data_IF_660358390949
#
_entry.id   IF_660358390949
#
_cell.length_a   1.000
_cell.length_b   1.000
_cell.length_c   1.000
_cell.angle_alpha   90.00
_cell.angle_beta   90.00
_cell.angle_gamma   90.00
#
_symmetry.space_group_name_H-M   'P 1'
#
loop_
_entity.id
_entity.type
_entity.pdbx_description
1 polymer ?
#
# COMPACT_ATOMS: atom_id res chain seq x y z
N UNK A 1 23.41 -5.83 6.30
CA UNK A 1 22.88 -4.62 5.83
C UNK A 1 20.62 -5.57 6.13
N UNK A 2 20.13 -4.96 6.33
CA UNK A 2 18.67 -5.38 6.79
C UNK A 2 17.79 -5.65 5.52
N UNK A 3 17.17 -6.08 5.05
CA UNK A 3 15.95 -6.04 4.33
C UNK A 3 14.85 -6.87 4.95
N UNK A 4 13.95 -5.30 4.33
CA UNK A 4 12.50 -6.01 5.12
C UNK A 4 11.69 -6.09 3.27
N UNK A 5 10.97 -7.33 3.94
CA UNK A 5 10.11 -7.16 2.16
C UNK A 5 8.37 -7.51 2.65
N UNK A 6 8.16 -6.27 2.03
CA UNK A 6 7.44 -5.55 2.41
C UNK A 6 6.14 -5.80 0.61
N UNK A 7 4.29 -6.10 0.98
CA UNK A 7 3.80 -5.56 -0.26
C UNK A 7 3.37 -4.07 -0.48
N UNK A 8 2.81 -3.23 -1.34
CA UNK A 8 2.27 -1.80 -1.26
C UNK A 8 0.99 -1.99 -2.50
N UNK A 9 -0.33 -1.69 -2.19
CA UNK A 9 -1.34 -2.36 -3.15
C UNK A 9 -1.91 -0.64 -3.56
N UNK A 10 -1.70 -0.37 -4.49
CA UNK A 10 -2.98 0.56 -5.06
C UNK A 10 -3.91 0.28 -5.20
N UNK A 11 -4.90 0.97 -4.67
CA UNK A 11 -6.47 0.31 -4.89
C UNK A 11 -7.37 1.50 -6.16
N UNK A 12 -7.68 1.37 -6.62
CA UNK A 12 -8.51 1.84 -7.96
C UNK A 12 -10.00 1.69 -7.97
N UNK A 13 -10.78 2.54 -7.59
CA UNK A 13 -11.81 2.73 -7.95
C UNK A 13 -12.80 3.62 -8.78
N UNK A 14 -12.67 3.37 -10.14
CA UNK A 14 -13.55 3.77 -11.32
C UNK A 14 -12.16 4.85 -11.42
N UNK A 15 -12.03 5.82 -11.66
CA UNK A 15 -11.24 6.65 -11.51
C UNK A 15 -9.87 7.21 -10.64
N UNK A 16 -10.27 6.89 -9.85
CA UNK A 16 -9.97 7.16 -8.25
C UNK A 16 -9.17 6.51 -7.43
N UNK A 17 -7.89 6.75 -6.98
CA UNK A 17 -6.99 5.77 -6.06
C UNK A 17 -7.60 5.98 -4.93
N UNK A 18 -7.47 5.12 -3.94
CA UNK A 18 -7.58 5.23 -2.22
C UNK A 18 -6.05 5.23 -1.75
N UNK A 19 -5.44 6.71 -1.18
CA UNK A 19 -5.00 6.96 -0.19
C UNK A 19 -5.62 7.06 1.18
N UNK A 20 -4.26 5.97 2.09
CA UNK A 20 -4.66 6.11 3.52
C UNK A 20 -3.46 6.41 4.87
N UNK A 21 -4.40 7.65 5.77
CA UNK A 21 -3.16 7.90 6.34
C UNK A 21 -2.72 7.28 7.51
N UNK A 22 -1.27 6.75 7.59
CA UNK A 22 -0.99 6.10 8.79
C UNK A 22 -1.12 6.50 10.30
N UNK A 23 -1.60 6.10 11.26
CA UNK A 23 -2.10 5.78 11.84
C UNK A 23 -0.84 6.49 13.22
N UNK A 24 -1.11 7.38 14.51
CA UNK A 24 0.15 7.27 15.28
C UNK A 24 0.43 6.46 15.74
N UNK A 25 -0.38 5.25 15.76
CA UNK A 25 -0.11 3.77 16.39
C UNK A 25 0.63 3.15 15.74
N UNK A 26 1.19 2.88 15.20
CA UNK A 26 2.52 2.30 13.88
C UNK A 26 3.57 2.90 14.34
N UNK A 27 4.60 2.08 14.01
CA UNK A 27 5.95 1.87 14.19
C UNK A 27 6.65 3.10 13.25
N UNK A 28 6.39 3.06 12.18
CA UNK A 28 7.25 3.97 11.14
C UNK A 28 6.35 4.80 10.74
N UNK A 29 6.83 5.77 10.12
CA UNK A 29 5.80 6.74 9.06
C UNK A 29 4.96 6.87 9.75
N UNK A 30 4.52 7.58 10.84
CA UNK A 30 3.51 8.36 10.98
C UNK A 30 3.04 9.11 10.66
N UNK A 31 1.66 9.64 10.64
CA UNK A 31 0.54 10.75 9.70
C UNK A 31 1.37 10.92 8.79
N UNK A 32 1.48 9.95 7.57
CA UNK A 32 1.50 10.32 6.10
C UNK A 32 0.57 9.22 5.48
N UNK A 33 0.46 9.24 3.93
CA UNK A 33 -0.43 8.83 3.41
C UNK A 33 0.24 7.95 2.37
N UNK A 34 -0.19 6.92 2.44
CA UNK A 34 0.14 5.40 1.61
C UNK A 34 -0.63 4.48 1.12
N UNK A 35 -0.35 3.97 0.42
CA UNK A 35 -1.51 2.82 -0.45
C UNK A 35 -1.78 1.75 1.12
N UNK A 36 -2.62 0.55 0.76
CA UNK A 36 -1.94 -0.43 1.50
C UNK A 36 -0.90 -1.56 1.27
N UNK A 37 -0.61 -1.75 2.72
CA UNK A 37 0.62 -2.13 2.69
C UNK A 37 1.54 -3.41 3.87
N UNK A 38 2.15 -3.87 3.99
CA UNK A 38 2.51 -5.27 5.36
C UNK A 38 3.57 -5.94 4.90
N UNK A 39 4.13 -6.22 5.82
CA UNK A 39 5.28 -7.12 5.91
C UNK A 39 4.69 -8.54 5.29
N UNK A 40 6.08 -9.01 4.41
CA UNK A 40 5.67 -10.45 3.86
C UNK A 40 6.05 -11.39 5.26
N UNK A 41 5.66 -12.28 5.09
CA UNK A 41 5.79 -13.24 6.37
C UNK A 41 6.02 -14.60 5.85
N UNK A 42 7.19 -15.48 6.38
CA UNK A 42 7.83 -16.43 6.06
C UNK A 42 7.00 -17.71 5.51
N UNK A 43 5.64 -18.04 6.27
CA UNK A 43 4.69 -18.63 5.50
C UNK A 43 3.40 -18.43 4.50
N UNK A 44 3.69 -16.96 4.00
CA UNK A 44 3.31 -16.28 2.80
C UNK A 44 3.10 -17.14 1.91
N UNK A 45 2.38 -17.96 0.84
CA UNK A 45 2.57 -18.54 -0.24
C UNK A 45 3.29 -17.61 -1.32
N UNK A 46 3.20 -16.14 -1.13
CA UNK A 46 3.40 -15.60 -2.28
C UNK A 46 3.40 -13.70 -1.96
N UNK A 47 3.97 -13.09 -2.41
CA UNK A 47 3.75 -11.48 -2.04
C UNK A 47 2.61 -10.83 -2.65
N UNK A 48 1.61 -11.69 -3.56
CA UNK A 48 -0.03 -11.43 -3.90
C UNK A 48 -0.97 -11.86 -2.48
N UNK A 49 -0.53 -12.79 -1.96
CA UNK A 49 -1.48 -13.58 -0.89
C UNK A 49 -0.69 -12.93 -0.10
N UNK A 50 -0.10 -11.89 0.28
CA UNK A 50 -0.02 -10.99 1.37
C UNK A 50 -0.70 -9.84 1.06
N UNK A 51 -0.52 -8.98 -0.31
CA UNK A 51 -1.51 -7.72 -0.60
C UNK A 51 -2.52 -8.00 0.01
N UNK A 52 -3.27 -9.46 -0.79
CA UNK A 52 -5.11 -9.77 -0.27
C UNK A 52 -5.45 -9.71 0.85
N UNK A 53 -4.14 -10.02 1.92
CA UNK A 53 -4.33 -10.48 3.51
C UNK A 53 -4.45 -8.88 3.79
N UNK A 54 -3.48 -8.35 3.40
CA UNK A 54 -3.18 -6.70 3.95
C UNK A 54 -4.77 -5.85 3.95
N UNK A 55 -5.04 -6.33 2.37
CA UNK A 55 -6.36 -5.50 2.08
C UNK A 55 -7.73 -5.62 3.20
N UNK A 56 -7.80 -6.83 2.84
CA UNK A 56 -8.85 -7.32 3.85
C UNK A 56 -8.64 -7.04 5.49
N UNK A 57 -7.63 -6.86 5.80
CA UNK A 57 -7.19 -5.84 7.24
C UNK A 57 -7.45 -4.75 7.11
N UNK A 58 -6.87 -4.16 6.55
CA UNK A 58 -6.94 -2.56 6.58
C UNK A 58 -8.03 -1.88 5.76
N UNK A 59 -8.44 -2.69 5.32
CA UNK A 59 -9.34 -1.92 4.53
C UNK A 59 -10.99 -2.97 4.31
N UNK A 60 -10.81 -3.94 4.99
CA UNK A 60 -11.92 -4.38 5.02
C UNK A 60 -12.39 -5.31 3.45
N UNK A 61 -12.45 -5.38 2.71
CA UNK A 61 -12.58 -5.50 1.06
C UNK A 61 -12.12 -7.35 1.77
N UNK A 62 -12.68 -8.49 1.10
CA UNK A 62 -12.39 -9.44 0.85
C UNK A 62 -12.20 -9.92 -0.77
N UNK A 63 -11.22 -11.02 -0.50
CA UNK A 63 -10.43 -11.45 -2.26
C UNK A 63 -11.46 -11.52 -3.32
N UNK A 64 -12.71 -11.88 -3.57
CA UNK A 64 -13.31 -11.66 -4.24
C UNK A 64 -14.21 -10.52 -4.77
N UNK A 65 -13.86 -9.38 -4.11
CA UNK A 65 -14.36 -8.47 -4.08
C UNK A 65 -12.83 -7.39 -4.70
N UNK A 66 -11.97 -7.65 -5.16
CA UNK A 66 -11.06 -7.61 -5.68
C UNK A 66 -10.14 -8.22 -6.76
N UNK A 67 -9.79 -7.12 -8.09
CA UNK A 67 -9.21 -7.71 -9.05
C UNK A 67 -7.62 -7.29 -9.13
N UNK A 68 -6.92 -8.00 -9.43
CA UNK A 68 -5.67 -7.78 -10.04
C UNK A 68 -5.71 -7.48 -11.46
N UNK A 69 -4.98 -5.94 -11.36
CA UNK A 69 -4.82 -5.11 -12.73
C UNK A 69 -3.77 -5.54 -13.02
N UNK A 70 -2.30 -5.44 -12.20
CA UNK A 70 -1.32 -5.21 -12.65
C UNK A 70 -0.32 -5.14 -11.86
N UNK A 71 0.79 -5.60 -12.33
CA UNK A 71 2.12 -6.00 -10.72
C UNK A 71 2.99 -5.29 -11.25
N UNK A 72 4.63 -4.89 -11.05
CA UNK A 72 5.59 -4.57 -11.57
C UNK A 72 6.85 -5.09 -10.53
N UNK A 73 7.87 -5.24 -11.48
CA UNK A 73 8.76 -6.27 -10.15
C UNK A 73 9.16 -4.81 -9.05
N UNK A 74 9.82 -4.98 -8.12
CA UNK A 74 9.82 -5.37 -6.72
C UNK A 74 11.21 -4.37 -6.98
N UNK A 75 10.85 -3.14 -5.84
CA UNK A 75 11.73 -1.71 -5.54
C UNK A 75 12.13 -1.72 -4.19
N UNK A 76 13.56 -1.65 -4.41
CA UNK A 76 14.76 -1.60 -3.01
C UNK A 76 14.80 0.00 -2.82
N UNK A 77 13.96 0.82 -1.54
CA UNK A 77 14.47 1.94 -1.14
C UNK A 77 15.27 1.35 0.29
N UNK A 78 16.66 2.42 0.84
CA UNK A 78 17.17 2.35 1.77
C UNK A 78 15.83 3.22 3.15
N UNK A 79 15.79 2.85 3.93
CA UNK A 79 15.14 3.10 5.01
C UNK A 79 15.46 4.59 5.36
N UNK A 80 14.72 5.96 5.54
CA UNK A 80 15.05 7.06 5.98
C UNK A 80 14.99 7.29 8.20
N UNK A 81 14.74 5.83 7.89
CA UNK A 81 14.35 5.69 9.95
C UNK A 81 15.36 4.93 10.45
N UNK A 82 15.68 3.98 9.93
CA UNK A 82 16.82 2.94 10.07
C UNK A 82 18.30 2.90 9.54
N UNK A 83 18.98 2.96 9.81
CA UNK A 83 20.64 2.48 9.36
C UNK A 83 20.40 1.29 8.72
N UNK A 84 21.10 1.01 7.37
CA UNK A 84 21.77 0.12 6.68
C UNK A 84 20.22 -1.42 6.53
N UNK A 85 19.54 -0.53 6.77
CA UNK A 85 17.68 -1.23 6.06
C UNK A 85 17.19 -0.91 5.22
N UNK A 86 17.19 -2.02 3.78
CA UNK A 86 16.34 -1.68 3.18
C UNK A 86 15.12 -2.27 2.95
N UNK A 87 13.74 -1.37 2.21
CA UNK A 87 12.52 -2.16 2.41
C UNK A 87 12.43 -2.25 0.43
N UNK A 88 12.06 -3.50 1.01
CA UNK A 88 12.00 -4.24 -1.10
C UNK A 88 10.62 -4.46 -0.94
N UNK A 89 9.71 -3.63 -1.88
CA UNK A 89 8.46 -3.24 -1.94
C UNK A 89 7.84 -4.10 -3.39
N UNK A 90 6.91 -4.92 -3.25
CA UNK A 90 6.32 -5.52 -4.28
C UNK A 90 5.54 -4.87 -4.41
N UNK A 91 4.65 -3.87 -5.66
CA UNK A 91 3.50 -3.64 -6.28
C UNK A 91 2.66 -3.88 -6.57
N UNK A 92 1.52 -3.68 -6.79
CA UNK A 92 0.22 -4.68 -7.35
C UNK A 92 -0.99 -3.47 -7.02
N UNK A 93 -1.30 -3.24 -8.44
CA UNK A 93 -2.81 -2.39 -8.63
C UNK A 93 -4.00 -3.43 -8.69
N UNK A 94 -4.86 -2.80 -8.04
CA UNK A 94 -6.43 -3.73 -7.61
C UNK A 94 -7.49 -2.66 -8.07
N UNK A 95 -8.13 -3.49 -8.78
CA UNK A 95 -9.94 -2.92 -8.49
C UNK A 95 -10.77 -3.10 -7.96
N UNK A 96 -11.08 -2.08 -7.38
CA UNK A 96 -12.45 -2.52 -7.01
C UNK A 96 -14.13 -1.56 -7.08
N UNK A 97 -15.10 -2.50 -6.59
CA UNK A 97 -16.49 -1.94 -7.06
C UNK A 97 -17.41 -1.04 -6.47
N UNK A 98 -16.56 -0.81 -5.16
CA UNK A 98 -17.67 -0.18 -4.48
C UNK A 98 -16.26 0.86 -3.73
N UNK A 99 -16.65 2.02 -3.11
CA UNK A 99 -15.79 2.90 -2.52
C UNK A 99 -15.73 2.72 -0.94
N UNK A 100 -16.61 2.18 -0.55
CA UNK A 100 -16.65 2.08 0.97
C UNK A 100 -15.08 0.88 1.43
N UNK A 101 -14.79 1.65 1.88
CA UNK A 101 -13.84 1.13 3.16
C UNK A 101 -14.12 1.14 4.80
N UNK A 102 -13.65 0.06 5.07
CA UNK A 102 -13.22 0.13 6.55
C UNK A 102 -11.92 0.03 7.19
N UNK A 103 -11.48 1.02 8.02
CA UNK A 103 -10.63 1.23 8.65
C UNK A 103 -10.16 0.22 10.09
N UNK A 104 -8.84 -0.32 9.91
CA UNK A 104 -8.66 -1.17 11.16
C UNK A 104 -7.86 0.59 11.80
N UNK A 105 -6.81 -0.25 13.09
CA UNK A 105 -5.87 0.69 14.14
C UNK A 105 -4.55 1.62 13.14
N UNK A 106 -4.13 0.55 12.18
CA UNK A 106 -3.14 1.07 11.71
C UNK A 106 -3.33 2.40 10.30
N UNK A 107 -4.67 3.15 10.10
CA UNK A 107 -4.56 4.21 9.32
C UNK A 107 -6.11 4.35 9.98
N UNK A 108 -6.00 6.15 10.08
CA UNK A 108 -6.86 6.74 10.77
C UNK A 108 -7.73 8.05 9.75
N UNK A 109 -7.42 8.06 8.37
CA UNK A 109 -8.84 8.48 7.59
C UNK A 109 -7.57 7.98 6.50
N UNK A 110 -8.95 8.24 5.00
CA UNK A 110 -8.86 7.44 4.43
C UNK A 110 -9.16 8.72 3.10
N UNK A 111 -8.93 8.96 1.73
CA UNK A 111 -9.91 9.56 0.66
C UNK A 111 -9.27 8.83 -0.93
N UNK A 112 -10.00 9.20 -1.48
CA UNK A 112 -10.44 8.95 -2.83
C UNK A 112 -9.57 10.17 -3.80
N UNK A 113 -8.67 9.94 -4.70
CA UNK A 113 -8.19 11.16 -5.10
C UNK A 113 -8.11 10.88 -6.67
N UNK A 114 -7.61 11.62 -7.45
CA UNK A 114 -7.73 11.37 -8.85
C UNK A 114 -6.05 11.18 -8.42
N UNK A 115 -5.63 10.27 -9.46
CA UNK A 115 -4.05 10.18 -9.09
C UNK A 115 -3.26 11.24 -9.48
N UNK A 116 -3.20 11.99 -10.08
CA UNK A 116 -2.74 13.40 -10.31
C UNK A 116 -2.27 14.64 -8.86
N UNK A 117 -3.64 14.00 -8.06
CA UNK A 117 -3.34 15.15 -6.90
C UNK A 117 -2.61 14.39 -6.32
N UNK A 118 -1.90 13.55 -6.33
CA UNK A 118 -1.13 12.61 -5.36
C UNK A 118 0.10 13.46 -4.43
N UNK A 119 0.56 14.93 -5.65
CA UNK A 119 1.69 15.73 -5.47
C UNK A 119 1.11 16.46 -4.53
N UNK A 120 0.03 16.50 -3.52
CA UNK A 120 -0.17 17.28 -3.00
C UNK A 120 -0.10 16.79 -1.63
N UNK A 121 -0.02 15.50 -1.87
CA UNK A 121 0.05 14.97 -0.23
C UNK A 121 1.29 14.69 0.20
N UNK A 122 1.68 14.49 1.44
CA UNK A 122 2.97 14.15 1.98
C UNK A 122 2.65 12.45 1.99
N UNK A 123 3.83 11.68 1.35
CA UNK A 123 3.22 10.29 1.15
C UNK A 123 4.64 9.56 1.73
N UNK A 124 4.57 8.41 1.77
CA UNK A 124 5.72 7.31 2.27
C UNK A 124 6.63 6.99 1.14
N UNK A 125 7.90 7.33 1.48
CA UNK A 125 8.47 7.02 0.29
C UNK A 125 8.32 6.05 -0.81
N UNK A 126 8.86 6.07 -1.89
CA UNK A 126 8.50 5.81 -3.28
C UNK A 126 6.54 5.56 -3.84
N UNK A 127 6.13 6.05 -3.11
CA UNK A 127 4.44 5.74 -3.51
C UNK A 127 4.11 6.30 -4.55
N UNK A 128 4.57 7.78 -4.78
CA UNK A 128 4.36 8.46 -6.25
C UNK A 128 5.12 7.36 -7.59
N UNK A 129 5.98 6.62 -7.05
CA UNK A 129 6.46 6.31 -8.24
C UNK A 129 5.79 5.06 -8.69
N UNK A 130 5.48 4.27 -7.72
CA UNK A 130 4.86 3.07 -7.72
C UNK A 130 3.44 3.33 -8.17
N UNK A 131 2.55 4.11 -7.90
CA UNK A 131 1.48 4.55 -8.51
C UNK A 131 1.97 4.85 -10.08
N UNK A 132 2.36 6.00 -10.28
CA UNK A 132 3.08 6.48 -11.96
C UNK A 132 2.92 5.08 -12.84
N UNK A 133 3.95 3.86 -12.47
CA UNK A 133 4.21 3.04 -12.97
C UNK A 133 3.36 2.03 -13.10
N UNK A 134 2.39 1.93 -12.30
CA UNK A 134 1.66 0.67 -12.44
C UNK A 134 0.15 1.52 -13.53
N UNK A 135 0.15 3.00 -13.25
CA UNK A 135 -1.22 3.35 -14.34
C UNK A 135 -0.77 3.18 -15.74
#
# INVERSE_FOLDING_TARGET
MRYTNIVTSIIKYQEKILLLKRSNKVKTMKNVWSGVSGIIENDDESPLSRAKIEIFEEVGLVEKKIELLKSNKQIEIDSQQYKNHTWNIFPFLFQVETPEIKLNWENSEFVWIDPNDIVNYKTVPALKQILFDLL
#
